data_IF_006679315080
#
_entry.id   IF_006679315080
#
_cell.length_a   1.000
_cell.length_b   1.000
_cell.length_c   1.000
_cell.angle_alpha   90.00
_cell.angle_beta   90.00
_cell.angle_gamma   90.00
#
_symmetry.space_group_name_H-M   'P 1'
#
loop_
_entity.id
_entity.type
_entity.pdbx_description
1 polymer ?
#
# COMPACT_ATOMS: atom_id res chain seq x y z
N UNK A 1 -18.48 -16.93 -6.60
CA UNK A 1 -18.14 -17.50 -5.62
C UNK A 1 -19.20 -17.04 -4.55
N UNK A 2 -19.37 -15.09 -4.56
CA UNK A 2 -20.11 -14.62 -3.51
C UNK A 2 -21.47 -15.22 -3.79
N UNK A 3 -22.34 -16.12 -4.44
CA UNK A 3 -23.66 -16.63 -5.16
C UNK A 3 -23.73 -17.99 -4.26
N UNK A 4 -22.47 -18.54 -4.24
CA UNK A 4 -22.26 -19.68 -3.91
C UNK A 4 -22.61 -19.96 -2.41
N UNK A 5 -21.39 -19.22 -1.56
CA UNK A 5 -21.46 -18.34 -0.64
C UNK A 5 -23.07 -18.33 0.24
N UNK A 6 -23.93 -17.26 -0.35
CA UNK A 6 -24.91 -16.52 0.09
C UNK A 6 -25.96 -17.79 -0.25
N UNK A 7 -25.93 -18.43 -0.88
CA UNK A 7 -26.97 -19.84 -1.31
C UNK A 7 -26.75 -21.36 -0.18
N UNK A 8 -25.32 -20.73 0.27
CA UNK A 8 -24.63 -21.56 1.53
C UNK A 8 -25.07 -21.35 3.01
N UNK A 9 -24.96 -20.29 2.86
CA UNK A 9 -25.61 -19.01 3.84
C UNK A 9 -27.05 -19.39 4.38
N UNK A 10 -27.57 -19.11 3.32
CA UNK A 10 -29.47 -19.18 3.31
C UNK A 10 -29.86 -20.86 3.97
N UNK A 11 -29.04 -22.01 3.28
CA UNK A 11 -29.33 -22.89 2.94
C UNK A 11 -29.01 -23.09 4.43
N UNK A 12 -28.47 -23.15 5.33
CA UNK A 12 -28.15 -22.88 6.70
C UNK A 12 -28.58 -22.73 7.63
N UNK A 13 -28.91 -21.71 7.04
CA UNK A 13 -30.12 -20.93 8.32
C UNK A 13 -31.38 -21.24 7.92
N UNK A 14 -31.85 -21.82 6.65
CA UNK A 14 -33.27 -21.81 7.17
C UNK A 14 -33.22 -24.02 6.97
N UNK A 15 -32.06 -24.52 7.30
CA UNK A 15 -31.96 -26.00 7.53
C UNK A 15 -31.91 -25.43 9.34
N UNK A 16 -31.78 -24.85 10.25
CA UNK A 16 -31.68 -23.78 11.58
C UNK A 16 -33.27 -23.74 12.24
N UNK A 17 -33.99 -23.17 11.23
CA UNK A 17 -34.97 -22.57 11.51
C UNK A 17 -35.17 -21.38 11.99
N UNK A 18 -34.10 -20.57 11.34
CA UNK A 18 -33.97 -18.89 11.41
C UNK A 18 -34.37 -18.53 10.24
N UNK A 19 -34.83 -16.73 11.03
CA UNK A 19 -35.42 -16.31 10.19
C UNK A 19 -33.76 -15.30 9.45
N UNK A 20 -33.88 -14.54 8.54
CA UNK A 20 -33.04 -13.72 8.56
C UNK A 20 -32.84 -12.40 9.66
N UNK A 21 -33.92 -12.06 10.38
CA UNK A 21 -33.30 -11.24 11.26
C UNK A 21 -32.72 -11.70 12.47
N UNK A 22 -33.31 -13.20 13.00
CA UNK A 22 -32.40 -14.22 14.15
C UNK A 22 -31.20 -13.99 14.03
N UNK A 23 -30.90 -14.58 12.24
CA UNK A 23 -29.18 -15.01 12.15
C UNK A 23 -28.84 -13.50 11.96
N UNK A 24 -29.45 -11.99 11.84
CA UNK A 24 -28.89 -10.89 11.95
C UNK A 24 -28.21 -10.93 13.62
N UNK A 25 -29.01 -11.01 14.21
CA UNK A 25 -29.10 -10.39 15.59
C UNK A 25 -27.88 -11.56 16.54
N UNK A 26 -27.53 -12.63 15.84
CA UNK A 26 -26.58 -13.33 16.48
C UNK A 26 -24.96 -13.57 15.85
N UNK A 27 -25.10 -12.35 15.13
CA UNK A 27 -23.84 -11.96 14.14
C UNK A 27 -23.76 -10.53 14.47
N UNK A 28 -24.74 -9.90 15.22
CA UNK A 28 -24.52 -8.57 15.36
C UNK A 28 -24.38 -7.78 13.81
N UNK A 29 -25.56 -7.57 12.98
CA UNK A 29 -25.72 -7.39 11.99
C UNK A 29 -27.12 -7.06 11.43
N UNK A 30 -27.87 -5.87 11.03
CA UNK A 30 -28.74 -5.82 10.67
C UNK A 30 -29.49 -6.84 9.16
N UNK A 31 -30.83 -7.49 9.84
CA UNK A 31 -31.31 -8.22 8.87
C UNK A 31 -31.10 -8.03 6.97
N UNK A 32 -31.15 -7.13 6.77
CA UNK A 32 -30.98 -6.72 5.37
C UNK A 32 -29.96 -7.04 4.99
N UNK A 33 -28.49 -7.02 5.84
CA UNK A 33 -27.48 -7.06 5.83
C UNK A 33 -26.96 -8.97 5.43
N UNK A 34 -27.86 -9.70 5.94
CA UNK A 34 -28.03 -11.30 5.71
C UNK A 34 -28.79 -11.58 4.31
N UNK A 35 -30.14 -10.44 4.15
CA UNK A 35 -30.63 -10.67 2.85
C UNK A 35 -29.13 -10.42 1.31
N UNK A 36 -28.58 -9.44 1.56
CA UNK A 36 -27.75 -9.00 0.73
C UNK A 36 -26.61 -10.11 0.39
N UNK A 37 -26.03 -10.95 1.57
CA UNK A 37 -25.15 -12.07 1.68
C UNK A 37 -25.82 -13.04 0.39
N UNK A 38 -27.35 -12.92 1.05
CA UNK A 38 -28.19 -14.89 0.55
C UNK A 38 -27.93 -14.66 -0.82
N UNK A 39 -28.46 -12.98 -1.36
CA UNK A 39 -28.58 -12.70 -2.58
C UNK A 39 -27.27 -12.68 -3.41
N UNK A 40 -26.01 -12.49 -3.09
CA UNK A 40 -25.16 -11.93 -3.44
C UNK A 40 -24.84 -10.72 -3.99
N UNK A 41 -25.77 -9.38 -3.35
CA UNK A 41 -25.99 -7.96 -3.64
C UNK A 41 -25.43 -7.37 -2.44
N UNK A 42 -24.68 -6.45 -2.94
CA UNK A 42 -24.31 -5.47 -1.73
C UNK A 42 -22.46 -5.90 -1.77
N UNK A 43 -22.47 -5.11 -0.45
CA UNK A 43 -20.50 -5.66 -0.62
C UNK A 43 -20.84 -6.72 0.33
N UNK A 44 -19.25 -7.74 0.05
CA UNK A 44 -18.89 -9.04 0.19
C UNK A 44 -18.80 -9.17 1.46
N UNK A 45 -19.31 -10.40 2.90
CA UNK A 45 -18.85 -10.60 4.14
C UNK A 45 -17.11 -10.29 4.51
N UNK A 46 -17.13 -9.62 5.71
CA UNK A 46 -15.62 -9.62 5.93
C UNK A 46 -15.57 -11.10 6.54
N UNK A 47 -14.14 -11.47 6.78
CA UNK A 47 -13.72 -13.02 7.27
C UNK A 47 -14.31 -13.04 8.87
N UNK A 48 -14.61 -11.16 9.36
CA UNK A 48 -15.28 -11.91 10.76
C UNK A 48 -16.27 -12.16 10.60
N UNK A 49 -17.07 -11.10 9.46
CA UNK A 49 -18.67 -11.69 9.20
C UNK A 49 -18.74 -13.31 9.17
N UNK A 50 -17.77 -13.69 8.18
CA UNK A 50 -18.06 -15.05 7.76
C UNK A 50 -18.01 -15.71 8.77
N UNK A 51 -16.60 -15.87 9.95
CA UNK A 51 -16.65 -16.40 11.22
C UNK A 51 -17.69 -16.53 12.25
N UNK A 52 -18.55 -14.94 11.99
CA UNK A 52 -19.38 -15.24 12.77
C UNK A 52 -20.75 -15.98 12.24
N UNK A 53 -20.76 -15.93 10.85
CA UNK A 53 -22.03 -16.71 10.59
C UNK A 53 -21.82 -18.45 10.70
N UNK A 54 -20.73 -18.76 10.12
CA UNK A 54 -20.11 -19.68 10.43
C UNK A 54 -20.34 -20.23 11.77
N UNK A 55 -20.02 -19.84 13.30
CA UNK A 55 -20.22 -19.96 14.53
C UNK A 55 -21.85 -20.07 14.58
N UNK A 56 -22.89 -19.28 14.55
CA UNK A 56 -23.72 -18.75 14.61
C UNK A 56 -24.54 -19.84 13.76
N UNK A 57 -24.11 -20.73 12.58
CA UNK A 57 -24.75 -21.48 11.99
C UNK A 57 -23.94 -23.05 11.98
N UNK A 58 -23.30 -23.33 12.41
CA UNK A 58 -22.53 -25.01 12.87
C UNK A 58 -22.15 -25.11 11.61
N UNK A 59 -21.59 -24.21 11.09
CA UNK A 59 -21.48 -25.05 9.65
C UNK A 59 -19.62 -25.20 9.18
N UNK A 60 -19.20 -25.93 10.85
CA UNK A 60 -18.12 -26.38 10.82
C UNK A 60 -16.99 -26.30 9.48
N UNK A 61 -16.27 -24.68 9.77
CA UNK A 61 -15.79 -23.71 9.20
C UNK A 61 -15.77 -23.90 7.57
N UNK A 62 -16.83 -24.11 7.07
CA UNK A 62 -17.39 -24.35 5.62
C UNK A 62 -17.66 -22.60 5.33
N UNK A 63 -17.56 -21.60 5.77
CA UNK A 63 -17.85 -20.39 5.17
C UNK A 63 -16.91 -19.54 5.22
N UNK A 64 -15.69 -20.07 6.39
CA UNK A 64 -15.10 -19.53 6.45
C UNK A 64 -13.75 -19.91 5.14
N UNK A 65 -13.59 -21.41 5.10
CA UNK A 65 -13.08 -21.85 3.93
C UNK A 65 -13.90 -21.39 1.97
N UNK A 66 -14.55 -20.91 2.29
CA UNK A 66 -15.28 -20.39 1.23
C UNK A 66 -14.83 -18.77 1.38
N UNK A 67 -15.01 -18.12 2.36
CA UNK A 67 -14.43 -16.97 2.53
C UNK A 67 -13.36 -16.09 0.95
N UNK A 68 -11.75 -17.21 1.36
CA UNK A 68 -11.03 -16.13 0.51
C UNK A 68 -11.34 -16.45 -0.60
N UNK A 69 -12.26 -17.36 -1.07
CA UNK A 69 -12.75 -17.02 -3.12
C UNK A 69 -13.30 -16.23 -3.08
N UNK A 70 -14.35 -15.68 -2.36
CA UNK A 70 -16.08 -14.61 -1.80
C UNK A 70 -14.79 -13.30 -2.12
N UNK A 71 -13.46 -13.38 -0.97
CA UNK A 71 -12.96 -12.39 -1.63
C UNK A 71 -12.02 -11.85 -2.38
N UNK A 72 -11.67 -13.19 -3.25
CA UNK A 72 -10.80 -12.56 -4.28
C UNK A 72 -11.98 -11.81 -5.56
N UNK A 73 -13.10 -12.06 -5.70
CA UNK A 73 -13.82 -11.54 -6.44
C UNK A 73 -13.97 -9.81 -5.71
N UNK A 74 -13.47 -9.24 -4.90
CA UNK A 74 -13.57 -7.76 -4.31
C UNK A 74 -12.16 -7.21 -5.46
N UNK A 75 -11.17 -8.23 -6.05
CA UNK A 75 -10.00 -7.32 -6.62
C UNK A 75 -10.60 -7.50 -8.22
N UNK A 76 -9.62 -6.12 -8.62
CA UNK A 76 -10.34 -6.20 -10.13
C UNK A 76 -9.21 -7.65 -10.67
N UNK A 77 -10.07 -8.05 -12.19
CA UNK A 77 -9.75 -9.11 -12.72
C UNK A 77 -8.49 -9.39 -13.02
N UNK A 78 -7.61 -8.48 -13.12
CA UNK A 78 -5.83 -8.12 -13.89
C UNK A 78 -5.15 -8.24 -12.25
N UNK A 79 -6.04 -8.80 -11.42
CA UNK A 79 -5.09 -8.51 -10.14
C UNK A 79 -5.60 -10.01 -9.45
N UNK A 80 -6.24 -10.43 -9.76
CA UNK A 80 -6.56 -11.72 -9.13
C UNK A 80 -5.68 -12.70 -9.29
N UNK A 81 -4.78 -13.30 -10.03
CA UNK A 81 -3.72 -14.32 -10.19
C UNK A 81 -2.29 -13.64 -9.77
N UNK A 82 -2.21 -12.80 -9.48
CA UNK A 82 -1.53 -12.34 -8.59
C UNK A 82 -1.41 -12.14 -7.46
N UNK A 83 -2.69 -11.75 -7.02
CA UNK A 83 -3.43 -12.78 -5.46
C UNK A 83 -2.78 -13.52 -5.31
N UNK A 84 -3.44 -14.71 -5.89
CA UNK A 84 -3.34 -16.25 -5.48
C UNK A 84 -1.53 -16.80 -5.84
N UNK A 85 -1.10 -16.19 -6.24
CA UNK A 85 0.35 -16.26 -6.29
C UNK A 85 0.92 -15.47 -5.21
N UNK A 86 0.58 -14.38 -5.04
CA UNK A 86 1.10 -13.43 -3.67
C UNK A 86 0.78 -14.17 -1.98
N UNK A 87 -0.62 -15.18 -1.91
CA UNK A 87 -1.00 -15.89 -1.18
C UNK A 87 -0.13 -16.88 -1.05
N UNK A 88 0.37 -17.35 -2.12
CA UNK A 88 1.29 -18.84 -1.85
C UNK A 88 3.25 -18.84 -2.03
N UNK A 89 3.42 -17.54 -1.99
CA UNK A 89 4.45 -17.26 -2.21
C UNK A 89 4.88 -16.88 -0.69
N UNK A 90 6.85 -17.71 -1.07
CA UNK A 90 7.91 -17.80 0.29
C UNK A 90 8.38 -17.19 0.38
N UNK A 91 9.02 -15.81 -1.06
CA UNK A 91 9.44 -14.99 -0.63
C UNK A 91 8.87 -13.77 -1.49
N UNK A 92 8.73 -12.59 -0.61
CA UNK A 92 8.13 -11.42 -1.60
C UNK A 92 9.17 -10.01 -1.97
N UNK A 93 9.67 -10.02 -2.53
CA UNK A 93 10.37 -8.93 -3.40
C UNK A 93 9.44 -7.91 -3.75
N UNK A 94 9.64 -6.50 -3.40
CA UNK A 94 9.18 -5.26 -3.42
C UNK A 94 9.40 -4.23 -3.51
N UNK A 95 9.21 -3.53 -5.17
CA UNK A 95 9.51 -1.62 -5.15
C UNK A 95 8.03 -1.43 -5.04
N UNK A 96 8.08 -0.55 -4.46
CA UNK A 96 6.82 0.33 -3.76
C UNK A 96 7.07 2.13 -4.48
N UNK A 97 6.96 2.29 -5.89
CA UNK A 97 6.50 3.48 -6.16
C UNK A 97 6.20 4.91 -5.48
N UNK A 98 4.77 4.28 -5.43
CA UNK A 98 3.48 5.41 -4.86
C UNK A 98 3.11 5.50 -3.35
N UNK A 99 3.12 4.41 -2.83
CA UNK A 99 1.80 3.89 -2.06
C UNK A 99 2.87 3.03 -1.17
N UNK A 100 2.93 2.53 0.51
CA UNK A 100 3.22 1.87 1.49
C UNK A 100 2.61 0.53 0.68
N UNK A 101 3.10 -0.45 0.45
CA UNK A 101 2.78 -2.01 0.41
C UNK A 101 1.40 -2.49 0.87
N UNK A 102 0.45 -3.11 0.24
CA UNK A 102 -0.56 -3.38 1.12
C UNK A 102 -0.64 -3.82 2.56
N UNK A 103 0.47 -5.24 2.04
CA UNK A 103 0.54 -5.80 3.66
C UNK A 103 1.44 -5.34 4.89
N UNK A 104 1.68 -4.12 4.53
CA UNK A 104 2.01 -3.50 5.74
C UNK A 104 1.29 -1.79 5.58
N UNK A 105 0.25 -1.94 5.31
CA UNK A 105 -0.45 -0.67 5.74
C UNK A 105 -1.62 -0.79 6.88
N UNK A 106 -1.61 0.20 7.64
CA UNK A 106 -2.33 0.33 8.64
C UNK A 106 -3.85 0.49 7.89
N UNK A 107 -4.92 0.04 8.54
CA UNK A 107 -6.52 0.63 8.10
C UNK A 107 -7.20 1.74 7.58
N UNK A 108 -6.51 2.96 8.60
CA UNK A 108 -6.67 4.15 8.05
C UNK A 108 -5.76 4.58 6.66
N UNK A 109 -4.47 3.65 6.33
CA UNK A 109 -3.98 4.17 5.44
C UNK A 109 -4.45 3.57 4.28
N UNK A 110 -4.94 2.47 4.40
CA UNK A 110 -5.71 1.94 3.17
C UNK A 110 -6.99 2.04 2.95
N UNK A 111 -7.42 2.76 4.10
CA UNK A 111 -9.20 3.44 3.88
C UNK A 111 -8.81 4.65 3.03
N UNK A 112 -7.93 5.71 3.01
CA UNK A 112 -7.68 6.83 2.37
C UNK A 112 -6.72 6.35 0.87
N UNK A 113 -5.97 5.16 0.86
CA UNK A 113 -5.54 5.06 -0.80
C UNK A 113 -7.03 4.52 -1.38
N UNK A 114 -7.68 3.85 -0.52
CA UNK A 114 -8.63 3.23 -1.62
C UNK A 114 -9.62 3.98 -2.01
N UNK A 115 -10.39 5.07 -1.24
CA UNK A 115 -11.18 6.27 -0.93
C UNK A 115 -10.48 7.02 -2.34
N UNK A 116 -9.22 7.13 -2.90
CA UNK A 116 -8.85 7.68 -4.15
C UNK A 116 -9.34 7.11 -5.45
N UNK A 117 -9.56 6.10 -5.26
CA UNK A 117 -10.54 5.64 -6.40
C UNK A 117 -12.38 5.63 -7.14
N UNK A 118 -12.05 6.38 -8.05
CA UNK A 118 -13.57 7.03 -8.12
C UNK A 118 -13.94 6.23 -9.09
N UNK A 119 -13.79 4.97 -9.19
CA UNK A 119 -14.89 3.88 -9.90
C UNK A 119 -15.10 2.97 -8.76
N UNK A 120 -15.37 3.73 -7.20
CA UNK A 120 -16.16 2.92 -5.98
C UNK A 120 -17.04 3.25 -6.00
N UNK A 121 -17.90 2.45 -6.07
CA UNK A 121 -19.73 2.72 -5.94
C UNK A 121 -20.33 2.83 -4.64
N UNK A 122 -19.33 3.81 -3.92
CA UNK A 122 -20.23 4.08 -2.60
C UNK A 122 -18.83 3.11 -0.87
N UNK A 123 -19.21 3.66 0.15
CA UNK A 123 -19.08 3.28 1.01
C UNK A 123 -18.72 1.77 1.47
N UNK A 124 -19.62 1.20 1.25
CA UNK A 124 -19.63 -0.23 1.15
C UNK A 124 -18.52 -1.02 0.47
N UNK A 125 -18.60 -0.43 -0.69
CA UNK A 125 -17.14 -1.13 -1.52
C UNK A 125 -16.03 -0.74 -0.97
N UNK A 126 -15.78 0.22 -0.50
CA UNK A 126 -14.69 1.12 0.28
C UNK A 126 -13.91 0.35 0.56
N UNK A 127 -15.56 -0.26 2.31
CA UNK A 127 -14.77 -0.98 3.58
C UNK A 127 -14.86 -2.37 3.28
N UNK A 128 -15.46 -3.26 1.97
CA UNK A 128 -15.08 -4.30 1.52
C UNK A 128 -13.89 -4.51 0.73
N UNK A 129 -13.28 -3.23 0.21
CA UNK A 129 -11.55 -3.65 -0.52
C UNK A 129 -10.72 -3.30 0.70
N UNK A 130 -11.12 -2.35 2.20
CA UNK A 130 -10.21 -2.38 3.18
C UNK A 130 -10.66 -3.78 4.14
N UNK A 131 -11.45 -3.92 4.64
CA UNK A 131 -11.45 -5.33 4.67
C UNK A 131 -10.56 -6.49 4.42
N UNK A 132 -10.51 -6.69 2.75
CA UNK A 132 -10.25 -7.46 1.86
C UNK A 132 -8.57 -7.25 2.45
N UNK A 133 -8.03 -5.67 2.04
CA UNK A 133 -6.71 -5.47 2.31
C UNK A 133 -6.34 -6.26 3.50
N UNK A 134 -6.68 -5.75 4.69
CA UNK A 134 -6.29 -6.51 6.02
C UNK A 134 -6.51 -7.77 6.35
N UNK A 135 -7.48 -8.43 5.55
CA UNK A 135 -7.34 -10.06 5.92
C UNK A 135 -5.81 -10.19 5.40
N UNK A 136 -5.60 -10.10 3.95
CA UNK A 136 -4.16 -9.99 3.73
C UNK A 136 -2.98 -10.33 4.54
N UNK A 137 -3.11 -9.06 5.53
CA UNK A 137 -1.84 -8.81 6.49
C UNK A 137 -2.22 -10.21 7.38
N UNK A 138 -3.13 -10.71 7.76
CA UNK A 138 -2.86 -12.58 8.89
C UNK A 138 -1.58 -13.26 8.54
N UNK A 139 -1.13 -13.16 7.41
CA UNK A 139 -0.28 -14.22 7.01
C UNK A 139 0.75 -13.72 7.36
N UNK A 140 1.37 -12.40 7.12
CA UNK A 140 2.39 -11.73 8.18
C UNK A 140 2.59 -12.40 9.50
N UNK A 141 1.51 -12.62 10.64
CA UNK A 141 1.18 -13.56 11.56
C UNK A 141 1.70 -15.05 11.80
N UNK A 142 0.91 -15.25 10.51
CA UNK A 142 1.21 -16.63 10.64
C UNK A 142 2.81 -17.76 10.59
N UNK A 143 2.82 -18.96 10.85
CA UNK A 143 4.30 -19.83 11.20
C UNK A 143 4.82 -19.89 9.53
N UNK A 144 3.84 -19.76 8.61
CA UNK A 144 4.23 -20.18 6.95
C UNK A 144 4.70 -18.84 6.28
N UNK A 145 4.69 -17.50 7.27
CA UNK A 145 4.63 -15.86 6.40
C UNK A 145 5.70 -16.06 5.54
N UNK A 146 5.60 -14.95 4.87
CA UNK A 146 6.66 -15.48 3.81
C UNK A 146 8.00 -14.14 5.02
N UNK A 147 8.79 -14.39 3.84
CA UNK A 147 9.93 -13.67 3.64
C UNK A 147 9.62 -12.19 3.12
N UNK A 148 9.74 -10.71 3.62
CA UNK A 148 9.18 -9.81 2.67
C UNK A 148 10.70 -8.84 2.52
N UNK A 149 11.07 -8.48 1.46
CA UNK A 149 12.12 -7.76 1.20
C UNK A 149 11.06 -5.93 0.68
N UNK A 150 11.33 -4.81 1.03
CA UNK A 150 10.35 -4.19 0.40
C UNK A 150 11.64 -2.88 0.30
N UNK A 151 11.55 -2.48 -0.90
CA UNK A 151 12.09 -0.86 -0.80
C UNK A 151 11.44 0.19 -1.29
N UNK A 152 11.04 0.92 -0.56
CA UNK A 152 10.07 2.10 -0.68
C UNK A 152 10.72 3.61 -1.31
N UNK A 153 10.37 3.90 -2.33
CA UNK A 153 11.13 5.48 -2.87
C UNK A 153 10.57 6.04 -1.89
N UNK A 154 11.34 7.01 -1.72
CA UNK A 154 11.41 8.13 -0.53
C UNK A 154 10.01 8.82 -0.94
N UNK A 155 9.49 9.37 -2.17
CA UNK A 155 8.44 9.81 -2.65
C UNK A 155 6.87 9.39 -1.25
N UNK A 156 7.07 7.29 -1.25
CA UNK A 156 5.96 7.49 0.15
C UNK A 156 5.99 7.56 1.23
N UNK A 157 7.49 8.20 1.32
CA UNK A 157 7.40 8.65 2.96
C UNK A 157 7.02 10.33 3.34
N UNK A 158 7.13 11.31 1.86
CA UNK A 158 6.82 12.09 2.05
C UNK A 158 5.35 12.69 1.34
N UNK A 159 4.55 11.50 1.04
CA UNK A 159 3.21 11.90 0.86
C UNK A 159 2.23 11.92 1.40
N UNK A 160 1.50 12.72 2.46
CA UNK A 160 0.84 12.46 3.18
C UNK A 160 -0.85 12.04 2.96
N UNK A 161 -0.86 10.99 2.57
CA UNK A 161 -1.85 9.90 2.58
C UNK A 161 -2.65 10.13 3.80
N UNK A 162 -4.26 10.35 3.61
CA UNK A 162 -4.90 10.41 4.86
C UNK A 162 -4.75 11.61 5.77
N UNK A 163 -4.01 12.07 5.13
CA UNK A 163 -3.07 13.59 6.26
C UNK A 163 -2.20 12.96 7.28
N UNK A 164 -1.77 14.11 8.16
CA UNK A 164 -0.52 13.61 8.95
C UNK A 164 -0.53 12.89 9.86
N UNK A 165 -1.93 12.73 10.45
CA UNK A 165 -2.27 11.65 11.75
C UNK A 165 -2.07 10.33 11.28
N UNK A 166 -2.48 10.27 10.27
CA UNK A 166 -2.50 8.77 8.99
C UNK A 166 -1.30 8.22 8.86
N UNK A 167 -0.42 9.01 8.43
CA UNK A 167 0.56 9.07 7.78
C UNK A 167 1.81 8.73 9.25
N UNK A 168 1.17 9.49 10.09
CA UNK A 168 2.17 8.95 11.57
C UNK A 168 2.14 7.57 12.06
N UNK A 169 1.42 7.05 12.04
CA UNK A 169 0.57 5.83 12.13
C UNK A 169 1.40 4.84 11.07
N UNK A 170 1.02 5.15 9.83
CA UNK A 170 1.55 4.37 8.95
C UNK A 170 3.16 3.99 9.20
N UNK A 171 4.00 5.20 9.51
CA UNK A 171 5.21 4.91 9.08
C UNK A 171 5.70 4.61 10.82
N UNK A 172 5.44 4.53 11.64
CA UNK A 172 5.27 3.66 12.74
C UNK A 172 4.89 2.61 12.94
N UNK A 173 4.35 1.92 11.84
CA UNK A 173 3.45 0.49 11.38
C UNK A 173 4.84 0.11 10.82
N UNK A 174 5.99 0.89 9.27
CA UNK A 174 6.66 0.27 9.02
C UNK A 174 7.58 0.55 10.26
N UNK A 175 7.94 0.75 10.81
CA UNK A 175 9.04 0.73 11.54
C UNK A 175 9.13 -0.32 12.59
N UNK A 176 7.53 -1.11 13.33
CA UNK A 176 7.70 -1.92 14.03
C UNK A 176 7.69 -3.57 12.53
N UNK A 177 7.16 -3.18 11.84
CA UNK A 177 6.94 -4.04 11.12
C UNK A 177 8.80 -4.86 10.51
N UNK A 178 9.70 -3.88 10.67
CA UNK A 178 11.00 -3.72 10.16
C UNK A 178 12.17 -4.45 11.52
N UNK A 179 11.44 -4.44 12.59
CA UNK A 179 11.92 -5.20 13.66
C UNK A 179 11.87 -6.47 13.80
N UNK A 180 11.13 -6.95 13.18
CA UNK A 180 10.83 -8.34 12.72
C UNK A 180 11.89 -9.15 11.57
N UNK A 181 12.35 -10.05 11.99
CA UNK A 181 13.59 -11.26 11.36
C UNK A 181 13.02 -11.50 9.96
N UNK A 182 11.95 -11.02 9.38
CA UNK A 182 11.10 -11.37 8.23
C UNK A 182 10.63 -10.22 7.42
N UNK A 183 10.94 -9.31 8.03
CA UNK A 183 10.99 -7.79 7.24
C UNK A 183 12.11 -7.32 6.79
N UNK A 184 12.62 -7.08 5.53
CA UNK A 184 13.89 -6.06 5.46
C UNK A 184 12.88 -4.28 4.47
N UNK A 185 13.07 -3.88 5.34
CA UNK A 185 12.39 -2.53 4.59
C UNK A 185 14.20 -1.73 3.75
N UNK A 186 13.81 -1.23 2.83
CA UNK A 186 14.90 -0.12 2.52
C UNK A 186 14.55 0.87 1.61
N UNK A 187 14.72 2.71 1.64
CA UNK A 187 14.57 3.48 0.88
C UNK A 187 15.15 4.20 0.07
N UNK A 188 14.57 4.29 -1.29
CA UNK A 188 15.76 4.32 -2.50
C UNK A 188 15.27 6.51 -2.30
N UNK A 189 16.15 6.54 -2.14
CA UNK A 189 16.25 8.13 -1.78
C UNK A 189 16.36 8.92 -3.47
N UNK A 190 16.00 9.99 -3.33
CA UNK A 190 15.64 11.05 -4.59
C UNK A 190 16.75 11.34 -4.98
N UNK A 191 17.90 11.59 -4.04
CA UNK A 191 19.04 11.98 -4.73
C UNK A 191 19.89 10.20 -5.67
N UNK A 192 19.39 10.03 -5.66
CA UNK A 192 19.84 8.61 -6.55
C UNK A 192 19.19 9.09 -8.18
N UNK A 193 18.48 10.28 -8.45
CA UNK A 193 17.72 10.49 -9.73
C UNK A 193 16.84 9.25 -10.30
N UNK A 194 16.95 9.12 -11.85
CA UNK A 194 16.09 8.22 -12.75
C UNK A 194 16.74 6.82 -12.42
N UNK A 195 15.60 5.73 -12.08
CA UNK A 195 15.67 4.75 -12.33
C UNK A 195 14.92 3.45 -13.48
N UNK A 196 14.60 2.63 -13.65
CA UNK A 196 14.45 1.66 -14.42
C UNK A 196 12.80 1.43 -13.98
N UNK A 197 13.18 1.34 -12.52
CA UNK A 197 11.15 1.73 -12.36
C UNK A 197 10.60 2.36 -12.27
N UNK A 198 10.89 3.66 -12.87
CA UNK A 198 10.24 5.11 -12.41
C UNK A 198 8.37 4.50 -13.00
N UNK A 199 8.32 3.76 -14.01
CA UNK A 199 6.66 3.91 -14.63
C UNK A 199 5.98 3.31 -13.72
N UNK A 200 6.22 2.65 -12.48
CA UNK A 200 5.46 1.92 -11.47
C UNK A 200 5.91 1.25 -10.21
N UNK A 201 5.37 0.28 -9.68
CA UNK A 201 5.76 -0.35 -8.13
C UNK A 201 6.03 -1.72 -8.75
N UNK A 202 6.88 -2.63 -8.66
CA UNK A 202 7.25 -4.10 -9.07
C UNK A 202 7.48 -4.98 -7.79
N UNK A 203 6.83 -5.91 -8.21
CA UNK A 203 6.68 -7.67 -7.15
C UNK A 203 7.48 -8.75 -7.55
N UNK A 204 8.35 -9.46 -7.08
CA UNK A 204 8.75 -10.36 -7.60
C UNK A 204 8.50 -11.75 -6.05
N UNK A 205 7.33 -12.37 -6.87
CA UNK A 205 6.91 -13.44 -6.26
C UNK A 205 7.92 -15.01 -6.00
N UNK A 206 8.81 -15.61 -5.04
CA UNK A 206 8.94 -16.89 -5.04
C UNK A 206 8.38 -17.50 -4.26
N UNK A 207 7.89 -19.16 -5.36
CA UNK A 207 6.88 -20.06 -4.73
C UNK A 207 7.80 -21.04 -4.57
N UNK A 208 6.77 -22.32 -3.83
CA UNK A 208 7.72 -22.88 -2.93
C UNK A 208 7.35 -24.47 -3.75
N UNK A 209 7.37 -24.12 -5.15
CA UNK A 209 7.64 -25.01 -6.40
C UNK A 209 8.90 -24.61 -7.12
N UNK A 210 9.67 -23.55 -6.22
CA UNK A 210 10.94 -23.35 -6.79
C UNK A 210 10.55 -21.86 -8.58
N UNK A 211 9.48 -21.81 -8.62
CA UNK A 211 8.90 -21.04 -9.30
C UNK A 211 8.84 -19.33 -9.04
N UNK A 212 8.63 -18.30 -10.11
CA UNK A 212 9.42 -17.12 -9.74
C UNK A 212 7.84 -16.66 -11.02
N UNK A 213 7.54 -15.41 -10.31
CA UNK A 213 6.82 -14.71 -11.05
C UNK A 213 6.95 -12.84 -10.92
N UNK A 214 6.42 -12.37 -11.88
CA UNK A 214 7.06 -10.78 -11.51
C UNK A 214 5.82 -10.11 -11.69
N UNK A 215 5.22 -8.98 -11.44
CA UNK A 215 3.90 -8.08 -11.48
C UNK A 215 4.54 -6.94 -11.40
N UNK A 216 3.53 -6.05 -12.27
CA UNK A 216 4.29 -4.60 -12.32
C UNK A 216 2.81 -3.75 -12.15
N UNK A 217 2.61 -2.85 -11.29
CA UNK A 217 1.51 -2.06 -11.48
C UNK A 217 1.80 -0.37 -11.54
N UNK A 218 0.50 -0.21 -12.71
CA UNK A 218 0.48 1.34 -12.60
C UNK A 218 -1.19 1.81 -12.72
N UNK A 219 -1.44 3.07 -12.51
CA UNK A 219 -2.69 3.88 -12.25
C UNK A 219 -4.01 2.76 -12.48
N UNK A 220 -3.80 2.26 -13.62
CA UNK A 220 -5.27 1.94 -14.34
C UNK A 220 -4.84 0.21 -14.76
N UNK A 221 -3.45 -0.25 -14.37
CA UNK A 221 -3.59 -1.79 -15.02
C UNK A 221 -2.18 -1.85 -14.05
N UNK A 222 -2.35 -3.69 -13.86
CA UNK A 222 -1.48 -4.67 -13.65
C UNK A 222 -1.29 -5.35 -14.27
N UNK A 223 0.40 -6.05 -14.44
CA UNK A 223 0.78 -7.04 -15.29
C UNK A 223 1.23 -7.76 -14.75
N UNK A 224 1.11 -9.39 -14.56
CA UNK A 224 1.39 -10.49 -14.31
C UNK A 224 2.01 -10.94 -15.47
N UNK A 225 3.74 -11.34 -14.58
CA UNK A 225 4.60 -11.75 -15.87
C UNK A 225 5.51 -13.20 -15.27
N UNK A 226 5.12 -14.33 -16.14
CA UNK A 226 5.01 -15.61 -15.60
C UNK A 226 6.35 -16.23 -16.30
N UNK A 227 6.80 -15.26 -17.80
CA UNK A 227 7.90 -15.93 -18.85
C UNK A 227 8.97 -15.89 -18.01
N UNK A 228 10.08 -17.32 -17.54
CA UNK A 228 10.62 -17.00 -17.25
C UNK A 228 12.34 -16.08 -17.43
N UNK A 229 12.24 -16.19 -18.72
CA UNK A 229 13.12 -14.83 -19.41
C UNK A 229 13.02 -13.87 -18.83
N UNK A 230 11.47 -13.13 -18.97
CA UNK A 230 10.95 -11.82 -18.65
C UNK A 230 11.23 -11.83 -17.20
N UNK A 231 10.63 -12.27 -16.42
CA UNK A 231 11.05 -12.14 -15.20
C UNK A 231 12.31 -11.91 -13.92
N UNK A 232 13.03 -12.77 -15.62
CA UNK A 232 14.82 -12.38 -14.73
C UNK A 232 15.07 -11.28 -15.07
N UNK A 233 14.77 -10.95 -16.15
CA UNK A 233 14.48 -9.09 -16.29
C UNK A 233 14.04 -8.07 -15.31
N UNK A 234 13.18 -8.60 -14.45
CA UNK A 234 12.63 -7.74 -13.58
C UNK A 234 13.04 -7.98 -12.04
N UNK A 235 13.98 -9.05 -12.29
CA UNK A 235 15.01 -9.18 -10.65
C UNK A 235 16.21 -8.66 -10.96
N UNK A 236 16.71 -8.26 -12.03
CA UNK A 236 17.61 -7.33 -12.45
C UNK A 236 17.51 -5.89 -12.19
N UNK A 237 16.52 -5.57 -12.62
CA UNK A 237 16.05 -4.00 -12.16
C UNK A 237 15.43 -4.02 -10.34
N UNK A 238 14.92 -4.99 -9.75
CA UNK A 238 14.76 -4.88 -8.68
C UNK A 238 16.22 -5.17 -7.64
N UNK A 239 17.53 -5.74 -7.99
CA UNK A 239 18.37 -5.80 -7.80
C UNK A 239 19.40 -4.41 -7.80
N UNK A 240 19.33 -3.60 -8.82
CA UNK A 240 19.75 -2.28 -8.85
C UNK A 240 18.95 -1.38 -8.22
N UNK A 241 17.97 -1.62 -7.90
CA UNK A 241 17.28 -0.73 -7.01
C UNK A 241 17.39 -1.48 -5.62
N UNK A 242 17.76 -2.13 -5.04
CA UNK A 242 18.08 -2.37 -3.94
C UNK A 242 19.26 -2.21 -3.48
N UNK A 243 20.46 -2.45 -4.38
CA UNK A 243 21.95 -1.80 -4.64
C UNK A 243 21.96 -0.25 -4.56
N UNK A 244 20.94 0.41 -5.30
CA UNK A 244 21.03 1.79 -4.71
C UNK A 244 20.13 2.55 -3.79
N UNK A 245 19.19 1.85 -3.06
CA UNK A 245 18.25 1.66 -1.73
C UNK A 245 19.46 1.89 -0.72
N UNK A 246 19.17 3.02 0.19
CA UNK A 246 19.86 2.71 1.56
C UNK A 246 20.20 1.65 1.80
N UNK A 247 21.18 1.09 3.72
CA UNK A 247 20.98 0.16 3.84
C UNK A 247 20.17 0.27 5.08
N UNK A 248 19.01 -1.43 5.45
CA UNK A 248 18.20 -1.05 6.24
C UNK A 248 18.84 0.03 7.18
N UNK A 249 19.05 0.29 8.17
CA UNK A 249 19.52 0.83 9.44
C UNK A 249 19.25 2.32 9.22
N UNK A 250 19.77 2.90 8.06
CA UNK A 250 19.88 4.15 7.31
C UNK A 250 18.73 4.17 6.83
N UNK A 251 17.87 3.48 6.17
CA UNK A 251 16.43 3.57 5.92
C UNK A 251 15.46 3.88 7.02
N UNK A 252 15.70 2.69 8.05
CA UNK A 252 15.10 3.36 9.14
C UNK A 252 15.09 4.62 10.26
N UNK A 253 16.22 5.14 10.02
CA UNK A 253 16.06 6.27 10.91
C UNK A 253 16.03 7.73 9.52
N UNK A 254 15.78 7.32 8.12
CA UNK A 254 15.51 8.08 7.40
C UNK A 254 13.61 8.00 7.11
N UNK A 255 13.31 6.74 8.11
CA UNK A 255 11.63 6.48 7.77
C UNK A 255 10.93 7.18 9.07
N UNK A 256 12.10 7.34 10.73
CA UNK A 256 11.92 7.83 12.00
C UNK A 256 12.47 9.44 11.74
N UNK A 257 12.88 9.93 11.24
CA UNK A 257 13.06 11.68 10.17
C UNK A 257 11.95 11.73 9.75
N UNK A 258 11.16 11.29 8.56
CA UNK A 258 10.07 11.48 8.53
C UNK A 258 9.08 11.71 8.89
N UNK A 259 8.36 10.64 10.09
CA UNK A 259 7.76 10.65 11.17
C UNK A 259 7.93 11.64 11.92
N UNK A 260 9.26 12.48 12.55
CA UNK A 260 9.15 13.19 13.39
C UNK A 260 9.21 14.74 13.07
N UNK A 261 9.88 14.78 11.39
CA UNK A 261 9.93 15.81 11.03
C UNK A 261 8.48 16.61 10.31
N UNK A 262 7.80 15.78 9.20
CA UNK A 262 6.98 16.11 8.46
C UNK A 262 5.73 15.57 9.26
N UNK A 263 5.32 14.75 10.14
CA UNK A 263 4.26 14.33 10.82
C UNK A 263 4.11 14.66 12.23
N UNK A 264 5.38 15.63 12.47
CA UNK A 264 4.70 16.32 14.22
C UNK A 264 3.63 17.14 13.73
N UNK A 265 2.44 16.93 14.59
CA UNK A 265 1.18 17.64 14.55
C UNK A 265 1.55 19.06 14.74
N UNK A 266 2.91 19.75 14.66
CA UNK A 266 3.05 20.93 14.11
C UNK A 266 1.93 21.85 13.00
N UNK A 267 0.85 22.72 13.11
CA UNK A 267 0.39 23.62 12.05
C UNK A 267 1.01 23.78 10.77
N UNK A 268 1.27 23.13 9.91
CA UNK A 268 1.45 23.48 8.69
C UNK A 268 1.18 25.14 8.55
N UNK A 269 2.38 26.01 7.75
CA UNK A 269 1.88 26.85 7.20
C UNK A 269 0.82 27.15 6.48
N UNK A 270 0.03 28.02 6.94
CA UNK A 270 -1.51 28.12 6.42
C UNK A 270 -0.92 28.25 4.92
N UNK A 271 -1.95 28.08 3.88
CA UNK A 271 -1.36 28.62 2.36
C UNK A 271 -0.73 30.01 1.95
N UNK A 272 -1.20 31.08 3.04
CA UNK A 272 -0.46 32.78 2.97
C UNK A 272 0.64 32.52 3.55
N UNK A 273 1.24 31.45 4.73
CA UNK A 273 1.84 31.48 5.13
C UNK A 273 3.25 31.17 4.33
N UNK A 274 2.78 30.07 3.53
CA UNK A 274 3.83 29.88 2.37
C UNK A 274 4.08 30.46 1.21
N UNK A 275 3.09 30.95 1.33
CA UNK A 275 3.22 32.38 -0.16
C UNK A 275 4.34 33.44 0.51
N UNK A 276 3.99 33.78 2.17
CA UNK A 276 5.27 35.00 2.40
C UNK A 276 6.66 34.20 2.45
N UNK A 277 7.05 32.96 2.78
CA UNK A 277 7.81 32.60 3.07
C UNK A 277 8.57 32.26 1.64
N UNK A 278 7.76 32.40 0.84
CA UNK A 278 7.98 31.85 -0.53
C UNK A 278 8.69 33.24 -1.11
N UNK A 279 8.16 34.37 -1.63
CA UNK A 279 7.86 35.81 -1.51
C UNK A 279 9.65 36.06 -0.35
N UNK A 280 9.44 35.85 0.38
CA UNK A 280 10.77 36.39 1.13
C UNK A 280 12.35 35.28 1.02
N UNK A 281 12.10 33.80 0.32
CA UNK A 281 12.85 33.46 -0.23
C UNK A 281 13.83 33.88 -1.30
N UNK A 282 12.65 34.28 -2.27
CA UNK A 282 12.87 34.94 -3.62
C UNK A 282 13.24 36.78 -3.41
N UNK A 283 13.31 37.11 -2.42
CA UNK A 283 13.74 38.53 -2.28
C UNK A 283 14.95 38.33 -0.93
N UNK A 284 15.27 37.25 -0.77
CA UNK A 284 16.44 37.04 0.22
C UNK A 284 17.71 36.41 -1.43
N UNK A 285 17.27 35.92 -2.34
CA UNK A 285 18.12 35.09 -3.89
C UNK A 285 18.24 36.72 -4.60
N UNK A 286 17.36 37.53 -4.41
CA UNK A 286 17.15 38.53 -5.53
C UNK A 286 18.22 39.87 -4.66
N UNK A 287 18.31 39.80 -3.58
CA UNK A 287 18.83 41.06 -2.84
C UNK A 287 20.39 40.75 -2.75
N UNK A 288 20.91 39.49 -3.14
CA UNK A 288 22.51 38.89 -3.17
C UNK A 288 23.18 39.73 -4.74
N UNK A 289 22.29 40.17 -5.27
CA UNK A 289 23.35 40.12 -6.75
C UNK A 289 23.80 41.66 -7.02
N UNK A 290 23.14 42.69 -6.57
CA UNK A 290 23.45 43.74 -6.45
C UNK A 290 24.80 44.19 -5.40
N UNK A 291 26.27 43.74 -5.35
CA UNK A 291 27.27 43.91 -4.92
C UNK A 291 28.61 43.49 -6.12
N UNK A 292 28.45 43.82 -7.02
CA UNK A 292 29.43 43.86 -8.05
C UNK A 292 30.13 45.09 -8.26
N UNK A 293 31.42 44.55 -7.57
CA UNK A 293 32.81 45.29 -7.55
C UNK A 293 33.10 46.27 -8.94
N UNK A 294 32.94 47.78 -8.86
CA UNK A 294 33.54 48.26 -9.78
C UNK A 294 34.82 48.26 -9.76
N UNK A 295 35.78 47.18 -10.18
CA UNK A 295 37.21 47.53 -10.11
C UNK A 295 37.30 48.23 -11.79
N UNK A 296 37.95 49.58 -11.45
CA UNK A 296 38.72 50.63 -12.00
C UNK A 296 39.49 49.64 -12.86
N UNK A 297 39.77 49.65 -14.24
CA UNK A 297 40.99 49.29 -14.92
C UNK A 297 41.65 50.47 -15.03
N UNK A 298 43.44 50.66 -14.76
CA UNK A 298 44.22 51.67 -14.84
C UNK A 298 44.66 51.56 -16.17
N UNK A 299 44.50 52.63 -16.58
CA UNK A 299 44.93 52.52 -18.58
C UNK A 299 46.42 53.06 -18.70
N UNK A 300 46.65 51.73 -19.08
CA UNK A 300 48.82 51.72 -19.49
C UNK A 300 48.65 53.21 -20.52
N UNK A 301 49.61 53.67 -20.11
CA UNK A 301 50.21 54.17 -21.03
C UNK A 301 50.93 54.23 -22.34
N UNK A 302 50.80 55.01 -23.60
CA UNK A 302 51.77 54.19 -24.87
C UNK A 302 52.94 54.68 -24.74
N UNK A 303 53.90 53.99 -25.03
CA UNK A 303 55.19 54.86 -24.99
C UNK A 303 55.10 54.96 -26.77
N UNK A 304 55.56 56.56 -26.85
CA UNK A 304 56.13 57.47 -27.68
C UNK A 304 57.56 57.13 -28.76
N UNK A 305 57.86 58.13 -29.86
CA UNK A 305 58.64 57.14 -30.51
C UNK A 305 59.58 57.50 -30.44
#
# INVERSE_FOLDING_TARGET
MAALFGARVRRLRTAAGLTQAELGDRTHVVSTRITQIERASGAKPTLELARALDAALGAEDLLVELWPYVYREAFPDWSRKFMEYSERAVVIRQYAAHVVPGLLQTEDYARAVLGLDALLDGEEQLEERVSARMGRQERLGSPDRPELCVILDEAVLRRPIGGHAVMRKQLARLLGAAEGRHTTLQVLPFDQGGHEAMGGSLTILFLPDGSEVAYTEGSDYGQLIEEPVNVSRYKVIYDRLRAAALPPVMSLDMVRSAMEGNYRGANLPSRSDRRRLAQEQLQQSSGGRLRGSSRRVPRGRRPGP
#
